data_IF_179880942558
#
_entry.id   IF_179880942558
#
_cell.length_a   1.000
_cell.length_b   1.000
_cell.length_c   1.000
_cell.angle_alpha   90.00
_cell.angle_beta   90.00
_cell.angle_gamma   90.00
#
_symmetry.space_group_name_H-M   'P 1'
#
loop_
_entity.id
_entity.type
_entity.pdbx_description
1 polymer ?
#
# COMPACT_ATOMS: atom_id res chain seq x y z
N UNK A 1 -12.24 -24.99 -8.80
CA UNK A 1 -10.77 -24.33 -8.89
C UNK A 1 -9.89 -24.36 -7.96
N UNK A 2 -9.16 -24.55 -7.80
CA UNK A 2 -8.01 -24.79 -6.15
C UNK A 2 -7.57 -22.96 -6.17
N UNK A 3 -7.49 -23.08 -5.19
CA UNK A 3 -7.09 -21.46 -4.81
C UNK A 3 -5.81 -21.25 -4.13
N UNK A 4 -4.41 -21.74 -4.64
CA UNK A 4 -3.11 -22.16 -4.19
C UNK A 4 -2.42 -20.57 -3.94
N UNK A 5 -3.12 -19.61 -4.22
CA UNK A 5 -2.69 -18.51 -3.40
C UNK A 5 -3.70 -17.36 -2.58
N UNK A 6 -4.62 -18.37 -2.14
CA UNK A 6 -5.18 -17.93 -1.29
C UNK A 6 -6.27 -16.22 -1.44
N UNK A 7 -6.36 -16.37 -3.02
CA UNK A 7 -7.08 -15.24 -3.21
C UNK A 7 -8.09 -14.48 -3.08
N UNK A 8 -8.68 -15.51 -2.86
CA UNK A 8 -10.41 -16.07 -2.05
C UNK A 8 -10.83 -16.09 -0.90
N UNK A 9 -9.78 -15.63 -0.52
CA UNK A 9 -9.79 -15.86 1.32
C UNK A 9 -10.20 -14.53 1.81
N UNK A 10 -10.86 -14.72 2.55
CA UNK A 10 -10.87 -13.19 3.42
C UNK A 10 -10.33 -13.33 4.87
N UNK A 11 -9.45 -12.49 4.14
CA UNK A 11 -7.92 -11.96 5.15
C UNK A 11 -7.40 -10.68 5.44
N UNK A 12 -8.16 -9.85 4.45
CA UNK A 12 -7.38 -8.29 4.45
C UNK A 12 -8.99 -7.94 5.27
N UNK A 13 -8.51 -7.20 5.93
CA UNK A 13 -9.34 -6.09 7.34
C UNK A 13 -9.87 -4.82 5.83
N UNK A 14 -11.28 -4.78 5.80
CA UNK A 14 -11.94 -3.77 5.44
C UNK A 14 -11.04 -2.18 5.78
N UNK A 15 -10.90 -1.76 6.76
CA UNK A 15 -9.91 -0.83 6.92
C UNK A 15 -9.29 -0.30 5.75
N UNK A 16 -8.32 -1.31 4.84
CA UNK A 16 -7.68 -0.53 4.03
C UNK A 16 -8.32 -0.33 2.69
N UNK A 17 -9.74 -0.68 2.71
CA UNK A 17 -11.02 -0.30 1.52
C UNK A 17 -11.60 0.92 1.89
N UNK A 18 -11.96 1.06 3.43
CA UNK A 18 -12.55 2.32 3.92
C UNK A 18 -11.90 3.37 3.20
N UNK A 19 -9.91 3.16 3.70
CA UNK A 19 -9.18 4.74 3.18
C UNK A 19 -9.58 4.76 2.13
N UNK A 20 -9.34 3.96 0.81
CA UNK A 20 -9.22 4.00 -0.46
C UNK A 20 -10.63 4.21 -0.76
N UNK A 21 -11.72 4.29 -0.09
CA UNK A 21 -12.83 4.82 -0.62
C UNK A 21 -13.10 6.27 -0.29
N UNK A 22 -12.47 6.85 0.67
CA UNK A 22 -12.32 8.34 1.27
C UNK A 22 -11.68 9.12 0.91
N UNK A 23 -10.76 8.51 0.05
CA UNK A 23 -9.66 8.99 -0.95
C UNK A 23 -10.07 9.13 -2.37
N UNK A 24 -10.85 8.49 -2.87
CA UNK A 24 -11.82 8.50 -3.76
C UNK A 24 -12.97 9.57 -3.95
N UNK A 25 -13.13 9.83 -3.03
CA UNK A 25 -14.37 10.68 -2.70
C UNK A 25 -13.50 12.21 -2.90
N UNK A 26 -12.50 12.20 -2.35
CA UNK A 26 -11.63 13.50 -3.05
C UNK A 26 -11.94 14.19 -4.43
N UNK A 27 -11.95 12.80 -5.23
CA UNK A 27 -11.93 13.24 -6.98
C UNK A 27 -13.57 13.32 -7.55
N UNK A 28 -14.27 13.11 -6.71
CA UNK A 28 -15.81 13.30 -7.06
C UNK A 28 -16.88 11.97 -7.15
N UNK A 29 -15.76 10.90 -7.06
CA UNK A 29 -15.88 9.41 -7.78
C UNK A 29 -17.01 9.07 -6.58
N UNK A 30 -18.31 7.96 -7.22
CA UNK A 30 -19.51 7.81 -6.23
C UNK A 30 -19.02 6.79 -6.13
N UNK A 31 -18.80 5.99 -4.37
CA UNK A 31 -18.46 5.06 -3.72
C UNK A 31 -19.56 3.69 -4.08
N UNK A 32 -20.59 3.43 -4.42
CA UNK A 32 -21.30 2.62 -5.10
C UNK A 32 -20.63 2.18 -6.60
N UNK A 33 -20.30 3.20 -6.87
CA UNK A 33 -19.66 2.98 -8.68
C UNK A 33 -17.89 2.30 -8.71
N UNK A 34 -17.56 2.72 -7.29
CA UNK A 34 -16.08 2.32 -7.35
C UNK A 34 -15.92 0.68 -6.74
N UNK A 35 -17.35 0.33 -6.24
CA UNK A 35 -17.71 -1.10 -5.27
C UNK A 35 -18.23 -2.23 -6.11
N UNK A 36 -18.45 -1.54 -7.55
CA UNK A 36 -19.55 -1.81 -8.66
C UNK A 36 -18.19 -2.99 -9.09
N UNK A 37 -18.71 -4.64 -9.42
CA UNK A 37 -18.27 -5.81 -9.65
C UNK A 37 -16.76 -6.45 -8.52
N UNK A 38 -16.68 -5.83 -7.45
CA UNK A 38 -15.78 -6.26 -6.45
C UNK A 38 -16.68 -7.08 -5.85
N UNK A 39 -17.78 -7.42 -5.71
CA UNK A 39 -18.72 -8.64 -4.51
C UNK A 39 -18.91 -7.86 -2.91
N UNK A 40 -17.94 -6.80 -2.48
CA UNK A 40 -17.82 -5.84 -1.69
C UNK A 40 -19.05 -4.81 -1.63
N UNK A 41 -19.87 -5.01 -0.01
CA UNK A 41 -21.36 -4.40 -0.19
C UNK A 41 -20.58 -2.97 1.56
N UNK A 42 -21.18 -1.94 0.92
CA UNK A 42 -20.78 -1.20 2.23
C UNK A 42 -21.44 -1.30 3.38
N UNK A 43 -22.89 -1.85 3.49
CA UNK A 43 -23.79 -2.45 4.34
C UNK A 43 -22.61 -3.67 5.67
N UNK A 44 -22.02 -4.87 4.72
CA UNK A 44 -21.14 -5.96 5.17
C UNK A 44 -19.79 -4.93 5.69
N UNK A 45 -19.21 -4.09 5.19
CA UNK A 45 -17.67 -3.46 5.44
C UNK A 45 -18.03 -2.90 6.63
N UNK A 46 -19.24 -2.55 7.18
CA UNK A 46 -19.51 -1.94 8.92
C UNK A 46 -19.31 -2.55 9.63
N UNK A 47 -19.25 -3.62 9.44
CA UNK A 47 -18.74 -5.06 10.47
C UNK A 47 -17.60 -4.81 10.96
N UNK A 48 -17.62 -4.86 12.47
CA UNK A 48 -16.59 -4.66 13.20
C UNK A 48 -14.76 -5.24 12.76
N UNK A 49 -14.95 -6.68 12.51
CA UNK A 49 -14.40 -7.36 11.73
C UNK A 49 -14.50 -7.68 10.59
N UNK A 50 -14.81 -7.14 9.86
CA UNK A 50 -15.63 -7.58 8.33
C UNK A 50 -13.64 -7.46 7.76
N UNK A 51 -14.00 -8.20 6.51
CA UNK A 51 -12.55 -8.60 6.00
C UNK A 51 -13.44 -9.03 4.60
N UNK A 52 -12.18 -8.43 3.47
CA UNK A 52 -12.45 -9.19 2.48
C UNK A 52 -11.10 -9.70 1.80
N UNK A 53 -11.40 -10.39 -0.01
CA UNK A 53 -9.85 -11.44 -0.08
C UNK A 53 -9.40 -10.39 -1.03
N UNK A 54 -8.05 -10.84 -1.38
CA UNK A 54 -7.09 -10.37 -2.20
C UNK A 54 -7.61 -9.97 -3.74
N UNK A 55 -8.57 -10.95 -4.25
CA UNK A 55 -9.07 -10.43 -5.28
C UNK A 55 -10.01 -9.42 -5.28
N UNK A 56 -11.44 -9.33 -4.43
CA UNK A 56 -12.05 -7.78 -3.79
C UNK A 56 -10.73 -6.60 -3.91
N UNK A 57 -10.37 -6.91 -3.26
CA UNK A 57 -9.18 -5.64 -2.77
C UNK A 57 -8.69 -5.25 -4.31
N UNK A 58 -8.18 -6.27 -5.54
CA UNK A 58 -7.59 -6.00 -6.19
C UNK A 58 -7.90 -5.05 -7.04
N UNK A 59 -9.38 -6.04 -7.30
CA UNK A 59 -11.14 -5.14 -7.94
C UNK A 59 -11.08 -3.75 -7.46
N UNK A 60 -11.12 -3.53 -6.07
CA UNK A 60 -11.37 -2.20 -5.89
C UNK A 60 -10.15 -1.27 -6.25
N UNK A 61 -8.79 -1.31 -5.92
CA UNK A 61 -7.79 -0.70 -6.43
C UNK A 61 -8.12 -0.54 -7.82
N UNK A 62 -8.38 -1.20 -8.98
CA UNK A 62 -8.12 -1.25 -10.44
C UNK A 62 -9.24 -0.24 -10.94
N UNK A 63 -10.82 -0.67 -9.85
CA UNK A 63 -11.81 0.34 -10.01
C UNK A 63 -11.38 2.19 -9.62
N UNK A 64 -10.74 2.17 -8.84
CA UNK A 64 -10.26 3.09 -8.59
C UNK A 64 -9.26 4.37 -8.53
N UNK A 65 -8.24 3.09 -9.55
CA UNK A 65 -7.45 3.59 -10.45
C UNK A 65 -7.88 4.51 -11.81
N UNK A 66 -8.91 3.47 -12.09
CA UNK A 66 -9.92 3.68 -13.30
C UNK A 66 -10.82 5.34 -13.25
N UNK A 67 -11.06 5.49 -12.05
CA UNK A 67 -12.61 6.43 -12.07
C UNK A 67 -12.12 7.59 -11.55
N UNK A 68 -10.53 7.49 -10.88
CA UNK A 68 -10.30 8.69 -10.62
C UNK A 68 -9.02 9.53 -11.86
N UNK A 69 -8.64 8.32 -12.26
CA UNK A 69 -7.77 8.91 -13.73
C UNK A 69 -6.04 9.31 -12.78
N UNK A 70 -5.98 8.99 -11.82
CA UNK A 70 -4.88 9.06 -11.04
C UNK A 70 -3.87 8.12 -10.71
N UNK A 71 -2.86 7.61 -12.04
CA UNK A 71 -2.00 6.61 -11.85
C UNK A 71 -1.23 6.46 -10.59
N UNK A 72 -1.19 7.63 -9.56
CA UNK A 72 -0.34 7.83 -8.45
C UNK A 72 -1.12 7.76 -7.79
N UNK A 73 -2.56 7.01 -7.65
CA UNK A 73 -3.11 6.73 -6.06
C UNK A 73 -2.43 6.25 -4.97
N UNK A 74 -1.54 5.45 -5.57
CA UNK A 74 -1.08 4.46 -4.09
C UNK A 74 0.34 5.12 -3.92
N UNK A 75 0.65 6.32 -4.11
CA UNK A 75 1.63 7.43 -3.31
C UNK A 75 0.16 8.25 -2.49
N UNK A 76 -0.44 8.56 -2.84
CA UNK A 76 -1.37 9.43 -1.60
C UNK A 76 -2.47 8.78 -0.79
N UNK A 77 -2.61 7.48 -1.21
CA UNK A 77 -2.64 5.84 -0.13
C UNK A 77 -1.82 5.81 0.69
N UNK A 78 -0.64 5.69 0.10
CA UNK A 78 0.44 5.48 1.35
C UNK A 78 0.82 6.32 2.30
N UNK A 79 0.54 7.52 2.15
CA UNK A 79 0.57 8.70 2.88
C UNK A 79 -0.61 8.90 3.76
N UNK A 80 -1.82 8.46 3.63
CA UNK A 80 -2.95 8.26 4.07
C UNK A 80 -3.02 7.33 5.35
N UNK A 81 -2.29 6.46 4.98
CA UNK A 81 -2.41 5.08 5.68
C UNK A 81 -1.68 5.65 7.50
N UNK A 82 -2.43 4.91 7.92
CA UNK A 82 -2.21 5.17 9.70
C UNK A 82 -1.32 3.67 10.07
N UNK A 83 -0.65 3.76 10.86
CA UNK A 83 -0.06 2.19 11.60
C UNK A 83 -1.14 1.63 12.12
N UNK A 84 -2.15 2.16 12.78
CA UNK A 84 -3.57 1.47 13.41
C UNK A 84 -4.57 0.46 12.21
N UNK A 85 -4.23 0.87 11.20
CA UNK A 85 -4.89 0.20 9.97
C UNK A 85 -4.44 -1.13 9.56
N UNK A 86 -3.26 -1.71 10.45
CA UNK A 86 -2.28 -2.64 10.45
C UNK A 86 -2.67 -3.77 11.57
N UNK A 87 -3.47 -3.04 12.72
CA UNK A 87 -4.63 -3.47 13.59
C UNK A 87 -3.05 -4.19 14.59
N UNK A 88 -2.72 -5.25 15.03
CA UNK A 88 -2.27 -5.82 16.54
C UNK A 88 -0.46 -5.04 16.01
N UNK A 89 -0.09 -5.07 14.74
CA UNK A 89 1.23 -5.06 14.14
C UNK A 89 1.06 -3.47 14.09
N UNK A 90 0.52 -2.84 13.87
CA UNK A 90 0.55 -1.14 13.98
C UNK A 90 0.58 -0.66 15.02
N UNK A 91 -0.27 -0.73 16.23
CA UNK A 91 -0.37 -1.29 17.57
C UNK A 91 1.54 -1.22 17.94
N UNK A 92 1.64 -2.40 17.63
CA UNK A 92 3.21 -2.65 18.11
C UNK A 92 4.21 -1.64 17.32
N UNK A 93 3.89 -1.16 16.07
CA UNK A 93 5.01 -0.23 15.81
C UNK A 93 5.16 1.02 16.51
N UNK A 94 3.58 1.26 16.80
CA UNK A 94 3.83 2.74 17.80
C UNK A 94 4.41 2.41 18.94
N UNK A 95 4.33 1.26 19.39
CA UNK A 95 5.09 1.42 20.57
C UNK A 95 6.93 0.98 20.80
N UNK A 96 7.06 0.82 19.56
CA UNK A 96 8.79 0.69 19.36
C UNK A 96 9.42 2.02 19.85
N UNK A 97 10.26 2.03 19.98
CA UNK A 97 11.37 3.40 20.19
C UNK A 97 12.43 3.79 19.59
N UNK A 98 12.59 3.25 18.62
CA UNK A 98 13.67 3.35 17.50
C UNK A 98 13.27 2.92 16.30
N UNK A 99 13.27 3.22 15.78
CA UNK A 99 13.52 2.91 13.85
C UNK A 99 13.95 1.21 13.48
N UNK A 100 15.52 0.54 14.07
CA UNK A 100 15.65 -0.67 14.22
C UNK A 100 14.81 -1.35 14.60
N UNK A 101 13.96 -1.24 16.11
CA UNK A 101 13.49 -1.93 16.29
C UNK A 101 12.11 -2.05 15.78
N UNK A 102 11.23 -0.87 15.11
CA UNK A 102 10.10 -0.69 14.07
C UNK A 102 10.10 -1.64 12.97
N UNK A 103 11.39 -1.85 12.25
CA UNK A 103 11.97 -2.11 10.83
C UNK A 103 12.21 -3.40 11.44
N UNK A 104 12.55 -4.29 11.91
CA UNK A 104 12.88 -5.54 12.88
C UNK A 104 11.76 -5.92 12.90
N UNK A 105 10.83 -5.44 13.67
CA UNK A 105 9.22 -5.96 14.45
C UNK A 105 8.00 -6.09 12.24
N UNK A 106 8.26 -4.99 11.63
CA UNK A 106 8.02 -4.84 10.12
C UNK A 106 8.34 -6.13 9.35
N UNK A 107 9.71 -6.65 9.46
CA UNK A 107 10.32 -7.85 8.98
C UNK A 107 10.08 -9.03 9.23
N UNK A 108 9.80 -9.44 10.29
CA UNK A 108 9.42 -10.17 10.92
C UNK A 108 7.85 -10.69 11.04
N UNK A 109 6.68 -9.52 10.66
CA UNK A 109 5.27 -9.74 11.09
C UNK A 109 5.10 -9.36 9.79
N UNK A 110 5.14 -8.45 8.81
CA UNK A 110 4.80 -7.85 7.41
C UNK A 110 3.90 -9.12 6.66
N UNK A 111 4.38 -10.65 6.92
CA UNK A 111 3.41 -11.47 6.04
C UNK A 111 2.24 -11.56 6.71
N UNK A 112 1.65 -11.57 7.71
CA UNK A 112 0.45 -11.67 8.53
C UNK A 112 -0.01 -10.81 7.91
N UNK A 113 0.04 -9.31 7.01
CA UNK A 113 -0.69 -8.59 6.51
C UNK A 113 -0.54 -8.83 5.01
N UNK A 114 0.40 -8.89 4.07
CA UNK A 114 0.63 -8.62 3.29
C UNK A 114 1.83 -9.97 2.31
N UNK A 115 1.12 -10.77 1.87
CA UNK A 115 1.96 -11.94 1.59
C UNK A 115 2.58 -12.14 0.45
N UNK A 116 2.44 -10.45 -0.63
CA UNK A 116 2.97 -10.87 -2.36
C UNK A 116 3.95 -10.20 -2.03
N UNK A 117 4.31 -9.37 -1.29
CA UNK A 117 5.90 -8.67 -0.99
C UNK A 117 6.53 -9.05 0.05
N UNK A 118 7.99 -9.22 0.23
CA UNK A 118 8.86 -9.42 1.50
C UNK A 118 9.51 -8.43 1.42
N UNK A 119 9.60 -7.64 2.82
CA UNK A 119 10.39 -6.33 2.93
C UNK A 119 11.63 -6.74 3.43
N UNK A 120 13.08 -6.46 3.24
CA UNK A 120 13.66 -6.51 3.52
C UNK A 120 14.74 -5.37 4.39
N UNK A 121 15.68 -5.29 5.24
CA UNK A 121 16.38 -4.02 5.24
C UNK A 121 17.75 -4.36 6.27
N UNK A 122 18.54 -2.96 5.56
CA UNK A 122 19.85 -2.92 6.29
C UNK A 122 20.54 -2.02 6.33
N UNK A 123 21.11 -1.44 7.32
CA UNK A 123 22.37 -0.33 7.67
C UNK A 123 23.24 -0.26 7.27
N UNK A 124 23.75 0.06 6.28
CA UNK A 124 24.91 0.56 5.35
C UNK A 124 25.47 2.11 5.47
N UNK A 125 26.91 2.87 5.98
CA UNK A 125 26.70 3.97 5.71
C UNK A 125 25.85 5.22 6.77
N UNK A 126 25.23 4.70 7.34
CA UNK A 126 24.28 5.44 8.33
C UNK A 126 22.99 5.98 7.28
N UNK A 127 22.70 5.14 6.30
CA UNK A 127 21.47 5.14 5.49
C UNK A 127 20.79 3.44 5.72
N UNK A 128 19.47 3.52 6.21
CA UNK A 128 18.80 2.25 6.35
C UNK A 128 18.48 2.32 4.66
N UNK A 129 18.51 1.23 3.83
CA UNK A 129 18.44 0.63 3.02
C UNK A 129 16.81 -0.11 3.37
N UNK A 130 15.97 -0.30 2.34
CA UNK A 130 14.59 -1.11 2.71
C UNK A 130 14.58 -1.43 1.38
N UNK A 131 14.22 -2.68 1.18
CA UNK A 131 13.85 -3.47 -0.01
C UNK A 131 12.59 -3.78 -0.07
N UNK A 132 11.64 -3.92 -1.13
CA UNK A 132 10.58 -4.79 -1.17
C UNK A 132 10.70 -5.66 -2.69
N UNK A 133 10.78 -6.91 -2.09
CA UNK A 133 10.42 -7.94 -3.14
C UNK A 133 9.18 -8.66 -3.49
N UNK A 134 8.62 -8.42 -4.95
CA UNK A 134 7.64 -9.22 -5.35
C UNK A 134 7.59 -10.83 -5.35
N UNK A 135 7.49 -11.70 -4.35
CA UNK A 135 7.05 -12.67 -4.28
C UNK A 135 5.99 -13.10 -5.03
N UNK A 136 5.11 -12.85 -4.92
CA UNK A 136 3.75 -13.37 -5.58
C UNK A 136 3.40 -12.62 -6.76
N UNK A 137 3.41 -11.80 -7.80
CA UNK A 137 3.00 -10.66 -8.64
C UNK A 137 1.73 -11.20 -8.60
N UNK A 138 0.56 -9.65 -8.59
CA UNK A 138 -1.03 -10.18 -8.56
C UNK A 138 -1.44 -10.28 -9.89
N UNK A 139 -2.10 -10.71 -10.53
CA UNK A 139 -2.40 -10.65 -11.63
C UNK A 139 -3.88 -10.59 -11.91
N UNK A 140 -4.58 -10.13 -12.13
CA UNK A 140 -5.89 -8.93 -12.86
C UNK A 140 -6.37 -8.65 -13.92
N UNK A 141 -6.66 -9.01 -14.56
CA UNK A 141 -7.11 -8.48 -15.85
C UNK A 141 -5.82 -8.64 -17.34
N UNK A 142 -5.83 -7.53 -17.94
CA UNK A 142 -5.05 -7.63 -18.44
C UNK A 142 -3.41 -6.95 -18.37
N UNK A 143 -2.18 -6.93 -18.94
CA UNK A 143 -0.89 -6.92 -18.46
C UNK A 143 -0.80 -5.23 -18.17
N UNK A 144 -1.77 -4.36 -18.72
CA UNK A 144 -2.03 -2.88 -18.13
C UNK A 144 -2.23 -2.93 -16.82
N UNK A 145 -3.40 -3.66 -17.03
CA UNK A 145 -4.21 -3.46 -15.35
C UNK A 145 -3.52 -3.91 -14.14
N UNK A 146 -2.27 -4.96 -14.29
CA UNK A 146 -1.44 -5.59 -13.28
C UNK A 146 -0.49 -5.09 -13.24
N UNK A 147 0.12 -4.52 -14.14
CA UNK A 147 1.64 -3.17 -13.87
C UNK A 147 0.89 -2.22 -13.10
N UNK A 148 -0.40 -1.47 -13.59
CA UNK A 148 -0.95 -0.39 -12.59
C UNK A 148 -1.54 -0.81 -11.37
N UNK A 149 -1.80 -1.92 -10.96
CA UNK A 149 -2.01 -2.80 -9.85
C UNK A 149 -0.88 -2.92 -8.81
N UNK A 150 0.21 -3.12 -9.43
CA UNK A 150 1.31 -4.14 -8.78
C UNK A 150 2.14 -2.40 -8.66
N UNK A 151 1.87 -0.98 -9.41
CA UNK A 151 2.41 -0.05 -8.92
C UNK A 151 1.88 0.40 -7.91
N UNK A 152 0.76 0.67 -7.83
CA UNK A 152 -0.08 1.30 -6.36
C UNK A 152 0.40 0.34 -5.60
N UNK A 153 0.39 -0.92 -4.78
CA UNK A 153 0.52 -1.73 -3.94
C UNK A 153 2.32 -1.41 -3.82
N UNK A 154 3.13 -1.60 -4.51
CA UNK A 154 4.53 -1.10 -4.22
C UNK A 154 4.40 0.26 -3.53
N UNK A 155 3.80 1.12 -4.54
CA UNK A 155 3.63 3.06 -3.89
C UNK A 155 3.03 2.50 -2.46
N UNK A 156 2.13 2.35 -2.52
CA UNK A 156 1.08 2.18 -1.19
C UNK A 156 2.15 1.59 -0.03
N UNK A 157 3.17 0.41 0.09
CA UNK A 157 3.99 0.31 1.19
C UNK A 157 5.34 0.78 1.23
N UNK A 158 5.72 1.91 0.04
CA UNK A 158 6.94 2.40 0.45
C UNK A 158 6.41 4.04 0.58
N UNK A 159 5.94 4.71 0.56
CA UNK A 159 5.34 5.68 0.76
C UNK A 159 4.38 5.87 2.27
N UNK A 160 3.63 4.95 2.45
CA UNK A 160 3.47 3.95 3.62
C UNK A 160 4.36 3.59 4.94
N UNK A 161 5.18 3.27 4.70
CA UNK A 161 7.15 3.10 5.33
C UNK A 161 7.18 4.29 5.32
N UNK A 162 7.78 5.15 4.41
CA UNK A 162 8.32 6.82 4.80
C UNK A 162 7.23 7.45 5.80
N UNK A 163 5.96 7.24 5.58
CA UNK A 163 4.97 8.16 6.63
C UNK A 163 5.44 7.46 7.86
N UNK A 164 5.45 6.42 8.35
CA UNK A 164 5.47 5.42 9.54
C UNK A 164 6.49 5.70 10.18
N UNK A 165 7.90 6.02 9.29
CA UNK A 165 9.40 5.91 9.72
C UNK A 165 9.43 7.58 9.95
N UNK A 166 8.67 8.24 9.62
CA UNK A 166 8.70 9.76 9.64
C UNK A 166 8.11 10.24 11.13
N UNK A 167 7.21 8.87 11.68
CA UNK A 167 6.96 9.32 13.30
C UNK A 167 8.07 9.67 14.41
N UNK A 168 9.12 8.47 14.04
CA UNK A 168 10.07 9.24 14.87
C UNK A 168 11.55 9.85 14.61
N UNK A 169 11.47 10.42 13.63
CA UNK A 169 11.62 11.70 12.86
C UNK A 169 11.34 12.16 11.68
N UNK A 170 11.28 13.59 11.43
CA UNK A 170 10.42 14.10 10.54
C UNK A 170 11.57 13.95 9.70
N UNK A 171 13.12 14.35 9.87
CA UNK A 171 14.53 14.24 9.17
C UNK A 171 14.41 13.02 8.07
N UNK A 172 13.85 11.76 8.13
CA UNK A 172 13.51 11.06 7.49
C UNK A 172 12.53 10.96 6.39
N UNK A 173 11.77 11.71 6.29
CA UNK A 173 11.21 12.10 5.06
C UNK A 173 11.76 13.21 4.26
N UNK A 174 12.41 14.19 4.64
CA UNK A 174 13.82 14.92 4.29
C UNK A 174 14.70 14.07 3.20
N UNK A 175 15.34 13.17 3.83
CA UNK A 175 16.58 12.52 3.72
C UNK A 175 16.37 11.34 2.55
N UNK A 176 14.96 10.81 2.61
CA UNK A 176 14.66 10.18 1.85
C UNK A 176 14.60 9.49 0.21
N UNK A 177 15.28 8.41 -0.46
CA UNK A 177 15.29 8.36 -1.62
C UNK A 177 14.76 7.19 -1.80
N UNK A 178 13.49 7.03 -3.03
CA UNK A 178 13.00 6.07 -3.67
C UNK A 178 13.18 5.60 -5.06
N UNK A 179 13.90 4.33 -5.01
CA UNK A 179 13.69 3.59 -6.13
C UNK A 179 13.03 2.46 -6.91
N UNK A 180 12.30 3.11 -7.61
CA UNK A 180 11.17 1.61 -8.68
C UNK A 180 12.23 1.51 -9.74
N UNK A 181 11.15 0.12 -9.99
CA UNK A 181 11.70 -0.54 -11.59
C UNK A 181 11.07 -0.56 -12.34
N UNK A 182 9.99 0.36 -12.82
CA UNK A 182 9.00 0.89 -13.80
C UNK A 182 9.63 2.11 -14.56
N UNK A 183 9.47 2.15 -15.74
CA UNK A 183 9.89 3.02 -16.53
C UNK A 183 9.13 4.70 -16.71
N UNK A 184 7.86 4.79 -16.23
CA UNK A 184 7.55 5.90 -16.06
C UNK A 184 6.87 7.15 -15.12
N UNK A 185 8.75 7.46 -15.29
CA UNK A 185 9.31 8.70 -14.46
C UNK A 185 8.14 10.60 -14.42
N UNK A 186 7.49 10.15 -15.78
CA UNK A 186 6.63 11.79 -15.56
C UNK A 186 5.68 11.85 -15.09
N UNK A 187 4.79 10.38 -14.52
CA UNK A 187 4.15 10.43 -13.62
C UNK A 187 4.39 11.27 -12.25
N UNK A 188 5.34 11.12 -11.85
CA UNK A 188 6.16 11.44 -10.49
C UNK A 188 5.94 13.06 -10.25
N UNK A 189 5.87 13.83 -11.47
CA UNK A 189 6.37 15.25 -11.29
C UNK A 189 5.29 16.07 -11.30
N UNK A 190 3.75 15.22 -11.08
CA UNK A 190 3.00 16.42 -10.68
C UNK A 190 2.55 16.08 -9.19
N UNK A 191 3.28 15.44 -8.33
CA UNK A 191 3.04 15.06 -6.83
C UNK A 191 4.06 15.85 -6.20
N UNK A 192 3.78 16.80 -4.60
CA UNK A 192 4.60 17.68 -4.04
C UNK A 192 5.46 16.22 -3.51
N UNK A 193 6.41 15.73 -4.10
CA UNK A 193 7.44 14.88 -3.08
C UNK A 193 8.54 15.67 -3.20
N UNK A 194 8.58 17.34 -2.39
CA UNK A 194 10.06 17.99 -2.71
C UNK A 194 10.77 17.87 -1.29
N UNK A 195 10.28 16.73 -0.34
CA UNK A 195 11.70 16.43 0.13
C UNK A 195 11.97 14.51 -0.08
N UNK A 196 11.41 13.96 -1.06
CA UNK A 196 11.53 13.01 -1.63
C UNK A 196 12.18 12.63 -3.12
N UNK A 197 13.24 12.07 -3.37
CA UNK A 197 13.71 11.90 -4.59
C UNK A 197 13.07 10.29 -4.85
N UNK A 198 12.49 10.22 -5.99
CA UNK A 198 12.37 9.18 -6.92
C UNK A 198 13.33 8.95 -8.10
N UNK A 199 13.45 8.08 -7.92
CA UNK A 199 15.13 7.26 -8.62
C UNK A 199 14.53 6.13 -9.63
N UNK A 200 14.40 6.19 -11.11
CA UNK A 200 14.31 5.02 -11.64
C UNK A 200 15.31 4.73 -12.84
N UNK A 201 15.62 3.43 -11.72
CA UNK A 201 16.63 2.00 -12.42
C UNK A 201 16.10 1.71 -13.92
#
# INVERSE_FOLDING_TARGET
MRDPFGLFQETISVSYAHLLLEIVQDYAVDTETVLSGTGLRLAEMKQADAKMSAHQWSKLVVNALKLTGNPRLGIEYGFKLRPTSHGALGFAFLSCTDVETALSLCQQYFCTRIQNFTPEWHIENDFVYVHLDDVHPVKLGGAEQSDQLRSFLIESLLFGAIHFLSLFSEKIAENCEVFVDWADAQNYKSIDLSHIKILLN
#
